data_IF_355478187012
#
_entry.id   IF_355478187012
#
_cell.length_a   1.000
_cell.length_b   1.000
_cell.length_c   1.000
_cell.angle_alpha   90.00
_cell.angle_beta   90.00
_cell.angle_gamma   90.00
#
_symmetry.space_group_name_H-M   'P 1'
#
loop_
_entity.id
_entity.type
_entity.pdbx_description
1 polymer ?
#
# COMPACT_ATOMS: atom_id res chain seq x y z
N UNK A 1 10.67 -8.42 -31.87
CA UNK A 1 10.42 -7.67 -30.05
C UNK A 1 10.22 -5.93 -31.01
N UNK A 2 9.19 -5.34 -30.47
CA UNK A 2 8.94 -3.93 -31.06
C UNK A 2 9.66 -3.05 -30.18
N UNK A 3 9.84 -1.92 -30.47
CA UNK A 3 10.78 -0.91 -29.74
C UNK A 3 9.48 -0.24 -28.72
N UNK A 4 9.73 -0.02 -27.14
CA UNK A 4 8.42 -0.07 -26.59
C UNK A 4 8.64 2.00 -26.56
N UNK A 5 9.33 2.59 -27.20
CA UNK A 5 9.03 4.12 -27.71
C UNK A 5 7.94 4.39 -28.76
N UNK A 6 8.51 3.67 -30.14
CA UNK A 6 8.12 4.04 -31.54
C UNK A 6 7.49 2.98 -31.81
N UNK A 7 7.15 2.00 -31.49
CA UNK A 7 6.75 0.63 -31.66
C UNK A 7 7.12 0.22 -33.12
N UNK A 8 8.60 0.23 -33.46
CA UNK A 8 8.96 -0.25 -35.06
C UNK A 8 9.81 -1.18 -34.52
N UNK A 9 10.37 -2.26 -35.10
CA UNK A 9 10.72 -3.64 -35.18
C UNK A 9 12.13 -3.21 -34.90
N UNK A 10 12.27 -4.18 -34.10
CA UNK A 10 14.12 -4.05 -33.54
C UNK A 10 15.16 -4.60 -34.21
N UNK A 11 16.07 -4.25 -34.87
CA UNK A 11 17.04 -5.07 -34.91
C UNK A 11 18.03 -5.92 -34.89
N UNK A 12 18.70 -6.65 -35.51
CA UNK A 12 19.85 -7.87 -34.70
C UNK A 12 20.62 -7.12 -33.50
N UNK A 13 21.04 -6.26 -33.25
CA UNK A 13 22.26 -5.21 -32.93
C UNK A 13 21.47 -4.46 -31.52
N UNK A 14 19.55 -5.03 -31.63
CA UNK A 14 19.17 -4.40 -30.32
C UNK A 14 18.49 -2.96 -30.29
N UNK A 15 19.37 -2.57 -31.39
CA UNK A 15 18.81 -0.64 -31.55
C UNK A 15 17.82 -0.25 -32.12
N UNK A 16 16.89 0.37 -31.96
CA UNK A 16 15.94 0.42 -32.46
C UNK A 16 16.11 1.64 -33.70
N UNK A 17 15.55 1.34 -34.61
CA UNK A 17 16.11 2.12 -35.95
C UNK A 17 15.55 3.67 -36.36
N UNK A 18 14.43 3.76 -36.06
CA UNK A 18 13.66 4.70 -35.85
C UNK A 18 14.05 5.98 -35.26
N UNK A 19 14.15 5.36 -33.50
CA UNK A 19 14.70 6.30 -32.58
C UNK A 19 15.85 6.19 -31.87
N UNK A 20 16.58 5.27 -31.98
CA UNK A 20 17.67 4.94 -32.05
C UNK A 20 17.78 4.39 -30.25
N UNK A 21 16.58 3.79 -29.78
CA UNK A 21 17.02 3.14 -28.24
C UNK A 21 17.45 1.71 -28.48
N UNK A 22 18.09 1.84 -27.62
CA UNK A 22 18.92 0.40 -27.01
C UNK A 22 17.82 -0.41 -26.69
N UNK A 23 17.20 -1.54 -27.06
CA UNK A 23 16.02 -2.50 -26.40
C UNK A 23 16.49 -3.05 -24.80
N UNK A 24 18.00 -3.59 -24.92
CA UNK A 24 18.25 -3.82 -23.58
C UNK A 24 18.16 -3.22 -22.15
N UNK A 25 17.89 -1.55 -22.64
CA UNK A 25 17.29 -1.06 -21.72
C UNK A 25 16.41 -1.05 -20.99
N UNK A 26 15.28 -1.61 -22.03
CA UNK A 26 13.87 -1.95 -21.42
C UNK A 26 14.19 -3.25 -20.88
N UNK A 27 14.90 -4.54 -21.66
CA UNK A 27 14.80 -5.75 -20.65
C UNK A 27 15.51 -5.74 -19.59
N UNK A 28 16.61 -4.78 -19.17
CA UNK A 28 17.07 -4.23 -18.14
C UNK A 28 16.00 -3.48 -16.77
N UNK A 29 14.89 -2.89 -17.40
CA UNK A 29 13.86 -2.17 -16.48
C UNK A 29 13.02 -2.96 -16.40
N UNK A 30 12.52 -4.29 -17.45
CA UNK A 30 11.57 -5.57 -17.02
C UNK A 30 11.82 -6.53 -15.89
N UNK A 31 13.61 -6.81 -16.13
CA UNK A 31 13.67 -7.72 -15.36
C UNK A 31 13.81 -6.99 -13.83
N UNK A 32 14.39 -5.90 -13.63
CA UNK A 32 14.01 -5.40 -12.24
C UNK A 32 12.88 -5.31 -12.11
N UNK A 33 11.78 -4.74 -12.51
CA UNK A 33 10.65 -4.98 -12.39
C UNK A 33 10.04 -6.24 -11.52
N UNK A 34 10.39 -7.05 -12.34
CA UNK A 34 10.26 -8.60 -12.37
C UNK A 34 10.99 -8.91 -10.72
N UNK A 35 11.79 -8.52 -10.78
CA UNK A 35 12.49 -8.57 -9.00
C UNK A 35 11.92 -7.95 -8.38
N UNK A 36 11.59 -6.75 -8.44
CA UNK A 36 11.01 -6.12 -7.07
C UNK A 36 9.17 -6.97 -7.19
N UNK A 37 9.02 -7.16 -8.03
CA UNK A 37 7.36 -8.18 -7.92
C UNK A 37 7.94 -9.51 -7.42
N UNK A 38 8.34 -10.20 -7.38
CA UNK A 38 8.42 -11.42 -6.99
C UNK A 38 9.47 -11.27 -5.36
N UNK A 39 10.02 -10.04 -5.22
CA UNK A 39 10.58 -9.68 -3.87
C UNK A 39 8.76 -9.15 -2.78
N UNK A 40 8.38 -8.25 -3.91
CA UNK A 40 7.30 -7.65 -3.32
C UNK A 40 5.86 -9.11 -3.06
N UNK A 41 5.80 -10.17 -3.51
CA UNK A 41 5.17 -11.18 -3.63
C UNK A 41 5.97 -11.75 -2.13
N UNK A 42 6.79 -12.35 -2.31
CA UNK A 42 7.51 -13.21 -1.04
C UNK A 42 7.43 -12.21 0.66
N UNK A 43 7.56 -10.66 0.41
CA UNK A 43 7.11 -10.07 1.55
C UNK A 43 5.67 -9.93 1.68
N UNK A 44 4.41 -10.17 0.66
CA UNK A 44 3.54 -10.21 1.32
C UNK A 44 2.82 -11.57 1.87
N UNK A 45 3.43 -12.65 1.30
CA UNK A 45 3.25 -14.09 2.20
C UNK A 45 3.84 -13.78 3.12
N UNK A 46 4.52 -13.57 3.95
CA UNK A 46 5.04 -13.50 5.18
C UNK A 46 4.78 -12.06 6.22
N UNK A 47 3.62 -11.35 5.01
CA UNK A 47 2.94 -10.85 5.72
C UNK A 47 3.52 -9.23 6.18
N UNK A 48 4.71 -9.01 5.51
CA UNK A 48 5.61 -7.53 5.63
C UNK A 48 4.82 -6.99 4.35
N UNK A 49 3.54 -6.41 4.77
CA UNK A 49 2.57 -5.44 4.08
C UNK A 49 3.36 -4.69 3.36
N UNK A 50 3.79 -3.50 4.39
CA UNK A 50 4.56 -2.24 4.29
C UNK A 50 5.82 -2.39 3.11
N UNK A 51 6.52 -3.61 3.26
CA UNK A 51 7.49 -4.07 2.18
C UNK A 51 7.31 -4.37 1.29
N UNK A 52 6.19 -4.79 0.94
CA UNK A 52 5.24 -5.46 -0.11
C UNK A 52 4.90 -4.30 -0.78
N UNK A 53 4.48 -3.40 0.05
CA UNK A 53 3.99 -2.18 -0.78
C UNK A 53 5.17 -1.18 -1.67
N UNK A 54 6.38 -1.46 -0.58
CA UNK A 54 7.61 -0.47 -1.00
C UNK A 54 8.19 -1.34 -1.98
N UNK A 55 8.26 -2.43 -2.66
CA UNK A 55 8.68 -3.28 -3.38
C UNK A 55 7.54 -3.57 -5.03
N UNK A 56 6.70 -3.31 -4.29
CA UNK A 56 5.69 -3.60 -5.73
C UNK A 56 5.52 -1.71 -6.47
N UNK A 57 5.90 -1.07 -5.54
CA UNK A 57 5.37 0.37 -5.70
C UNK A 57 6.79 0.11 -6.98
N UNK A 58 8.01 0.25 -6.60
CA UNK A 58 9.16 -0.23 -7.09
C UNK A 58 9.11 -0.79 -8.64
N UNK A 59 8.43 -2.45 -8.38
CA UNK A 59 8.31 -2.55 -10.04
C UNK A 59 7.50 -2.13 -10.92
N UNK A 60 6.08 -1.28 -10.42
CA UNK A 60 5.67 -0.39 -11.33
C UNK A 60 6.53 0.86 -11.52
N UNK A 61 7.46 1.36 -11.27
CA UNK A 61 8.20 2.41 -11.55
C UNK A 61 8.85 2.08 -12.78
N UNK A 62 9.66 0.76 -12.67
CA UNK A 62 10.17 -0.01 -13.95
C UNK A 62 9.02 -0.29 -15.63
N UNK A 63 7.98 -0.92 -14.79
CA UNK A 63 7.16 -1.19 -15.69
C UNK A 63 5.44 -0.52 -15.21
N UNK A 64 4.89 0.00 -15.52
CA UNK A 64 3.76 0.76 -15.27
C UNK A 64 2.53 -0.57 -15.65
N UNK A 65 2.84 -0.77 -17.17
CA UNK A 65 2.00 -1.80 -17.10
C UNK A 65 2.23 -3.27 -16.73
N UNK A 66 2.52 -3.68 -15.57
CA UNK A 66 2.82 -4.73 -14.87
C UNK A 66 1.21 -5.26 -14.30
N UNK A 67 0.46 -6.01 -14.74
CA UNK A 67 -0.69 -6.02 -14.52
C UNK A 67 -1.00 -6.87 -12.96
N UNK A 68 -0.04 -7.90 -12.81
CA UNK A 68 0.00 -8.89 -11.82
C UNK A 68 0.86 -7.91 -10.29
N UNK A 69 1.80 -7.45 -10.56
CA UNK A 69 2.09 -6.21 -10.02
C UNK A 69 0.90 -5.44 -9.53
N UNK A 70 -0.04 -4.63 -10.22
CA UNK A 70 -0.68 -3.64 -9.51
C UNK A 70 -1.83 -4.86 -9.01
N UNK A 71 -2.13 -5.85 -8.98
CA UNK A 71 -3.24 -6.84 -8.65
C UNK A 71 -2.56 -7.15 -7.51
N UNK A 72 -1.62 -7.74 -7.27
CA UNK A 72 -1.09 -7.93 -6.01
C UNK A 72 -0.77 -6.63 -4.89
N UNK A 73 -0.78 -5.66 -5.35
CA UNK A 73 -0.56 -4.41 -4.77
C UNK A 73 -1.60 -4.16 -4.13
N UNK A 74 -2.74 -4.23 -5.35
CA UNK A 74 -3.93 -3.56 -4.50
C UNK A 74 -4.44 -4.91 -3.48
N UNK A 75 -4.11 -5.93 -3.77
CA UNK A 75 -4.88 -6.95 -2.75
C UNK A 75 -3.84 -6.60 -1.23
N UNK A 76 -2.86 -6.28 -1.39
CA UNK A 76 -2.13 -5.38 -0.18
C UNK A 76 -2.71 -4.79 0.35
N UNK A 77 -3.27 -3.25 -0.68
CA UNK A 77 -3.71 -2.54 0.28
C UNK A 77 -4.91 -2.59 0.66
N UNK A 78 -5.87 -3.63 0.20
CA UNK A 78 -6.97 -4.30 0.77
C UNK A 78 -7.19 -4.63 2.15
N UNK A 79 -5.79 -5.81 2.24
CA UNK A 79 -5.52 -6.07 3.54
C UNK A 79 -5.15 -5.08 4.91
N UNK A 80 -4.32 -4.43 4.50
CA UNK A 80 -3.76 -3.27 4.75
C UNK A 80 -5.35 -2.46 5.26
N UNK A 81 -6.50 -2.41 5.01
CA UNK A 81 -7.56 -1.54 5.07
C UNK A 81 -7.65 -0.16 4.20
N UNK A 82 -6.90 -0.11 3.39
CA UNK A 82 -6.48 0.90 2.45
C UNK A 82 -7.51 0.36 1.23
N UNK A 83 -8.45 0.06 1.52
CA UNK A 83 -9.22 -0.72 -0.16
C UNK A 83 -9.72 0.71 -0.84
N UNK A 84 -9.90 1.85 -0.77
CA UNK A 84 -10.13 2.96 -1.80
C UNK A 84 -8.61 3.06 -2.71
N UNK A 85 -7.62 2.41 -2.37
CA UNK A 85 -6.39 2.35 -3.30
C UNK A 85 -6.13 1.34 -3.44
N UNK A 86 -6.69 0.35 -3.08
CA UNK A 86 -7.34 -1.24 -3.78
C UNK A 86 -7.93 -1.10 -4.99
N UNK A 87 -8.68 -0.87 -5.23
CA UNK A 87 -9.57 -0.29 -6.17
C UNK A 87 -8.87 0.53 -7.11
N UNK A 88 -8.56 1.48 -6.74
CA UNK A 88 -7.82 2.29 -8.08
C UNK A 88 -6.77 1.29 -8.29
N UNK A 89 -5.75 0.65 -7.86
CA UNK A 89 -4.93 -0.24 -8.58
C UNK A 89 -5.59 -1.28 -9.76
N UNK A 90 -6.70 -1.86 -9.23
CA UNK A 90 -7.14 -2.38 -9.63
C UNK A 90 -8.23 -2.14 -11.26
N UNK A 91 -8.69 -0.77 -11.15
CA UNK A 91 -9.25 -0.14 -12.03
C UNK A 91 -8.10 -0.11 -13.23
N UNK A 92 -6.61 0.47 -12.51
CA UNK A 92 -5.27 1.12 -13.40
C UNK A 92 -4.86 -1.02 -14.28
N UNK A 93 -5.45 -2.07 -13.31
CA UNK A 93 -4.78 -3.45 -13.84
C UNK A 93 -5.68 -3.46 -15.26
N UNK A 94 -7.31 -3.61 -15.22
CA UNK A 94 -8.19 -3.78 -15.92
C UNK A 94 -8.26 -2.50 -17.07
N UNK A 95 -7.46 -1.65 -16.88
CA UNK A 95 -7.26 -0.56 -18.24
C UNK A 95 -6.37 -1.30 -19.08
N UNK A 96 -5.00 -1.93 -18.43
CA UNK A 96 -4.03 -2.37 -19.48
C UNK A 96 -4.16 -4.03 -19.81
N UNK A 97 -5.05 -4.41 -19.20
CA UNK A 97 -5.54 -6.16 -19.56
C UNK A 97 -7.05 -5.97 -19.09
N UNK A 98 -7.86 -5.90 -19.72
CA UNK A 98 -9.27 -5.58 -19.88
C UNK A 98 -10.21 -7.29 -19.47
N UNK A 99 -9.09 -8.44 -20.37
CA UNK A 99 -9.58 -9.20 -20.18
C UNK A 99 -8.90 -10.80 -19.63
N UNK A 100 -9.52 -11.47 -19.00
CA UNK A 100 -8.38 -12.94 -18.05
C UNK A 100 -7.45 -11.92 -16.98
N UNK A 101 -8.29 -10.73 -16.20
CA UNK A 101 -7.71 -10.40 -14.92
C UNK A 101 -8.82 -10.60 -13.60
N UNK A 102 -7.62 -10.96 -12.91
CA UNK A 102 -8.56 -11.31 -11.76
C UNK A 102 -8.83 -9.88 -10.81
N UNK A 103 -8.31 -8.81 -11.34
CA UNK A 103 -8.23 -7.49 -10.69
C UNK A 103 -10.24 -6.90 -10.93
N UNK A 104 -10.70 -8.19 -12.19
CA UNK A 104 -12.10 -7.86 -12.22
C UNK A 104 -13.10 -8.63 -10.92
N UNK A 105 -12.81 -9.79 -10.21
CA UNK A 105 -12.88 -10.27 -9.37
C UNK A 105 -12.70 -9.38 -8.36
N UNK A 106 -11.58 -9.27 -7.96
CA UNK A 106 -11.13 -8.08 -6.48
C UNK A 106 -12.17 -7.16 -6.88
N UNK A 107 -12.35 -6.21 -7.76
CA UNK A 107 -13.13 -5.24 -7.59
C UNK A 107 -14.67 -5.33 -7.58
N UNK A 108 -15.31 -6.16 -8.02
CA UNK A 108 -16.63 -7.23 -7.79
C UNK A 108 -16.92 -7.52 -6.49
N UNK A 109 -16.16 -8.00 -6.00
CA UNK A 109 -16.21 -8.43 -4.29
C UNK A 109 -16.28 -6.88 -3.45
N UNK A 110 -15.47 -5.71 -4.15
CA UNK A 110 -16.10 -4.75 -3.43
C UNK A 110 -17.53 -3.28 -3.77
N UNK A 111 -17.88 -3.56 -4.81
CA UNK A 111 -18.38 -3.12 -5.90
C UNK A 111 -19.99 -3.44 -5.86
N UNK A 112 -20.06 -4.74 -5.62
CA UNK A 112 -21.63 -5.41 -5.47
C UNK A 112 -21.74 -5.55 -3.94
N UNK A 113 -21.01 -4.66 -3.24
CA UNK A 113 -21.69 -4.65 -1.55
C UNK A 113 -21.32 -2.58 -1.49
N UNK A 114 -22.85 -1.93 -2.27
CA UNK A 114 -22.76 -0.53 -2.02
C UNK A 114 -22.31 -0.07 -0.41
N UNK A 115 -22.51 -0.67 1.04
CA UNK A 115 -22.22 -0.58 2.04
C UNK A 115 -20.33 -0.76 2.31
N UNK A 116 -19.38 -1.78 1.87
CA UNK A 116 -18.43 -1.20 1.69
C UNK A 116 -17.64 -1.12 0.46
N UNK A 117 -18.21 -0.44 -0.32
CA UNK A 117 -17.93 0.84 -0.73
C UNK A 117 -17.83 2.30 -0.72
N UNK A 118 -19.37 2.34 0.53
CA UNK A 118 -19.17 3.70 1.17
C UNK A 118 -18.36 3.77 2.57
N UNK A 119 -17.91 2.38 3.30
CA UNK A 119 -17.23 2.40 4.16
C UNK A 119 -15.84 3.21 4.05
N UNK A 120 -15.67 2.14 2.69
CA UNK A 120 -14.08 2.86 2.03
C UNK A 120 -14.11 4.42 1.73
N UNK A 121 -15.19 4.76 1.44
CA UNK A 121 -15.24 6.22 1.13
C UNK A 121 -15.26 7.11 2.32
N UNK A 122 -15.56 6.73 3.53
CA UNK A 122 -15.48 7.39 4.84
C UNK A 122 -14.71 6.72 5.32
N UNK A 123 -13.87 6.03 5.22
CA UNK A 123 -12.61 5.46 5.77
C UNK A 123 -11.40 6.66 5.33
N UNK A 124 -11.68 6.82 4.23
CA UNK A 124 -10.62 7.48 3.24
C UNK A 124 -10.93 9.33 3.91
N UNK A 125 -12.49 9.73 3.82
CA UNK A 125 -12.46 10.85 3.88
C UNK A 125 -12.81 11.24 5.48
N UNK A 126 -12.76 10.45 6.60
CA UNK A 126 -12.65 10.69 8.08
C UNK A 126 -11.15 10.58 8.52
N UNK A 127 -10.68 10.22 7.55
CA UNK A 127 -8.89 10.32 8.04
C UNK A 127 -8.54 11.40 7.69
N UNK A 128 -9.05 11.94 6.50
CA UNK A 128 -8.30 12.94 5.98
C UNK A 128 -8.39 14.23 7.05
N UNK A 129 -9.83 13.78 7.39
CA UNK A 129 -10.42 14.80 8.28
C UNK A 129 -9.57 14.74 9.82
N UNK A 130 -9.43 13.59 10.51
CA UNK A 130 -8.28 13.41 11.22
C UNK A 130 -7.15 14.05 11.03
N UNK A 131 -6.76 13.93 9.91
CA UNK A 131 -5.31 14.62 9.95
C UNK A 131 -5.42 16.12 9.89
N UNK A 132 -6.43 16.56 8.95
CA UNK A 132 -6.75 18.26 9.58
C UNK A 132 -6.78 18.82 10.86
N UNK A 133 -7.48 17.87 11.89
CA UNK A 133 -7.95 18.33 12.83
C UNK A 133 -6.25 18.54 13.73
N UNK A 134 -5.44 16.99 13.46
CA UNK A 134 -3.91 17.01 14.26
C UNK A 134 -3.41 18.42 13.60
N UNK A 135 -3.27 18.80 12.38
CA UNK A 135 -2.62 19.60 12.19
C UNK A 135 -3.20 21.18 12.59
N UNK A 136 -4.33 21.10 13.27
CA UNK A 136 -4.88 22.20 14.11
C UNK A 136 -4.56 22.10 15.28
N UNK A 137 -3.89 20.70 15.93
CA UNK A 137 -4.05 20.94 17.52
C UNK A 137 -5.65 20.90 18.03
N UNK A 138 -6.34 20.24 17.15
CA UNK A 138 -7.93 19.95 17.93
C UNK A 138 -7.57 18.36 18.23
N UNK A 139 -7.08 18.02 19.33
CA UNK A 139 -6.39 16.53 19.67
C UNK A 139 -7.76 15.99 20.01
N UNK A 140 -8.90 16.26 20.77
CA UNK A 140 -10.06 15.74 20.62
C UNK A 140 -10.87 15.37 19.94
N UNK A 141 -11.19 16.37 18.99
CA UNK A 141 -11.87 15.73 17.38
C UNK A 141 -10.92 14.98 16.71
N UNK A 142 -9.72 14.85 16.64
CA UNK A 142 -9.12 13.88 16.21
C UNK A 142 -9.16 12.33 16.64
N UNK A 143 -9.06 12.46 18.03
CA UNK A 143 -9.56 10.99 18.46
C UNK A 143 -11.09 10.08 18.51
N UNK A 144 -11.81 11.41 18.16
CA UNK A 144 -13.04 10.70 17.91
C UNK A 144 -13.17 10.18 16.80
N UNK A 145 -12.70 11.11 15.51
CA UNK A 145 -12.22 10.53 14.03
C UNK A 145 -11.87 9.53 13.64
N UNK A 146 -10.90 9.69 14.61
CA UNK A 146 -9.70 8.12 14.45
C UNK A 146 -10.47 7.34 14.87
N UNK A 147 -11.26 6.77 15.78
CA UNK A 147 -11.79 6.14 16.32
C UNK A 147 -12.87 5.72 15.65
N UNK A 148 -13.72 6.87 14.94
CA UNK A 148 -14.57 6.29 14.23
C UNK A 148 -14.44 5.65 12.54
N UNK A 149 -12.93 5.62 12.52
CA UNK A 149 -12.16 5.46 11.17
C UNK A 149 -11.65 4.01 11.82
N UNK A 150 -11.67 3.58 12.34
CA UNK A 150 -11.25 1.92 13.38
C UNK A 150 -12.16 1.53 13.33
N UNK A 151 -13.40 1.78 13.61
CA UNK A 151 -14.74 1.02 13.63
C UNK A 151 -15.17 0.76 12.54
N UNK A 152 -15.36 1.55 11.60
CA UNK A 152 -15.21 1.05 9.94
C UNK A 152 -14.26 0.13 8.97
N UNK A 153 -13.34 0.20 9.24
CA UNK A 153 -12.08 -0.34 9.20
C UNK A 153 -10.98 -0.92 10.11
N UNK A 154 -11.33 -1.90 11.29
CA UNK A 154 -10.31 -2.03 12.48
C UNK A 154 -8.72 -2.72 11.53
N UNK A 155 -9.02 -3.08 10.46
CA UNK A 155 -7.64 -3.68 10.37
C UNK A 155 -6.81 -2.18 9.17
N UNK A 156 -7.76 -1.14 9.63
CA UNK A 156 -6.67 -0.09 8.55
C UNK A 156 -5.54 0.74 9.47
N UNK A 157 -4.22 0.19 9.21
CA UNK A 157 -3.06 0.21 9.75
C UNK A 157 -2.59 1.31 9.72
N UNK A 158 -2.57 2.50 9.03
CA UNK A 158 -2.25 4.09 9.22
C UNK A 158 -2.97 4.72 10.07
N UNK A 159 -4.22 4.38 10.40
CA UNK A 159 -5.31 4.69 11.52
C UNK A 159 -4.83 3.90 12.72
N UNK A 160 -4.36 2.77 13.32
CA UNK A 160 -4.07 2.24 14.58
C UNK A 160 -2.67 3.03 14.84
N UNK A 161 -1.73 3.18 13.34
CA UNK A 161 -0.39 3.84 14.22
C UNK A 161 -0.66 5.22 14.30
N UNK A 162 -1.72 5.82 13.81
CA UNK A 162 -1.82 7.17 14.46
C UNK A 162 -2.49 7.22 15.45
N UNK A 163 -4.07 6.32 15.69
CA UNK A 163 -4.23 6.32 17.37
C UNK A 163 -3.07 6.02 18.65
N UNK A 164 -2.47 4.59 18.21
CA UNK A 164 -0.93 4.46 18.93
C UNK A 164 0.38 5.62 19.05
N UNK A 165 0.43 6.62 18.36
CA UNK A 165 0.99 8.04 18.50
C UNK A 165 0.32 8.89 19.38
N UNK A 166 -0.97 9.08 19.32
CA UNK A 166 -1.74 9.84 20.26
C UNK A 166 -2.07 9.74 21.76
N UNK A 167 -1.93 8.42 21.38
CA UNK A 167 -1.91 7.43 22.73
C UNK A 167 -0.47 7.69 23.32
N UNK A 168 0.45 7.83 23.12
CA UNK A 168 1.68 8.12 22.85
C UNK A 168 2.14 9.26 23.56
N UNK A 169 1.98 10.44 22.78
CA UNK A 169 1.55 11.77 23.43
C UNK A 169 0.65 12.29 24.63
N UNK A 170 -0.06 11.33 24.78
CA UNK A 170 -0.73 11.68 26.37
C UNK A 170 -0.48 10.72 26.88
N UNK A 171 0.65 10.15 27.30
CA UNK A 171 1.48 9.17 28.46
C UNK A 171 0.55 7.16 28.03
N UNK A 172 0.04 7.73 27.69
CA UNK A 172 -0.89 6.58 27.44
C UNK A 172 -0.26 4.99 27.14
N UNK A 173 0.51 4.91 27.67
CA UNK A 173 1.54 3.65 26.53
C UNK A 173 1.11 2.53 26.25
N UNK A 174 0.53 2.06 27.57
CA UNK A 174 -0.16 0.63 27.58
C UNK A 174 -1.52 0.43 26.53
N UNK A 175 -2.00 1.80 26.16
CA UNK A 175 -2.79 1.68 25.25
C UNK A 175 -2.45 1.55 23.97
N UNK A 176 -0.91 2.18 24.13
CA UNK A 176 -0.03 2.31 22.42
C UNK A 176 0.09 0.92 22.52
N UNK A 177 1.03 0.09 23.84
CA UNK A 177 1.33 -1.05 23.17
C UNK A 177 0.41 -1.66 22.48
N UNK A 178 -0.76 -2.30 23.10
CA UNK A 178 -1.58 -2.97 22.88
C UNK A 178 -2.06 -2.88 21.13
N UNK A 179 -2.51 -1.55 20.99
CA UNK A 179 -2.64 -1.36 19.41
C UNK A 179 -1.38 -1.92 18.71
N UNK A 180 -0.06 -1.64 18.97
CA UNK A 180 0.97 -1.78 18.38
C UNK A 180 1.25 -3.08 18.23
N UNK A 181 0.84 -3.75 18.85
CA UNK A 181 0.94 -5.40 18.94
C UNK A 181 -0.24 -5.83 17.75
N UNK A 182 -1.46 -5.33 17.42
CA UNK A 182 -2.19 -5.78 16.87
C UNK A 182 -1.88 -4.81 15.57
N UNK A 183 -0.59 -4.17 15.05
CA UNK A 183 -0.52 -3.72 13.89
C UNK A 183 0.95 -4.33 13.75
N UNK A 184 1.25 -5.06 14.50
CA UNK A 184 2.90 -5.97 13.98
C UNK A 184 1.77 -7.03 13.61
N UNK A 185 1.04 -8.04 14.62
CA UNK A 185 0.26 -8.73 13.79
C UNK A 185 -0.83 -9.06 12.01
N UNK A 186 -0.95 -7.78 12.10
CA UNK A 186 -1.08 -7.91 10.64
C UNK A 186 -0.15 -7.66 9.50
N UNK A 187 0.81 -6.72 10.14
CA UNK A 187 1.55 -6.11 9.16
C UNK A 187 3.42 -6.55 10.10
N UNK A 188 3.64 -7.46 9.77
CA UNK A 188 4.87 -8.09 10.75
C UNK A 188 6.05 -7.26 10.96
N UNK A 189 6.48 -6.37 9.65
CA UNK A 189 7.65 -5.96 9.44
C UNK A 189 7.42 -4.22 9.58
N UNK A 190 6.36 -3.96 10.09
CA UNK A 190 6.29 -2.47 9.96
C UNK A 190 6.96 -1.60 10.97
N UNK A 191 7.82 -0.84 10.21
CA UNK A 191 8.78 0.13 10.52
C UNK A 191 8.90 1.06 11.70
N UNK A 192 7.46 1.99 11.40
CA UNK A 192 6.69 2.64 12.63
C UNK A 192 6.18 2.24 13.80
N UNK A 193 5.70 0.88 13.54
CA UNK A 193 5.48 -0.08 14.79
C UNK A 193 6.15 -0.53 15.98
N UNK A 194 7.20 -1.05 15.00
CA UNK A 194 8.44 -1.51 15.67
C UNK A 194 9.09 -0.37 16.35
N UNK A 195 9.21 0.93 15.54
CA UNK A 195 9.99 2.07 16.00
C UNK A 195 9.31 2.59 17.48
N UNK A 196 8.04 2.85 17.64
CA UNK A 196 7.22 2.76 18.93
C UNK A 196 6.90 1.99 19.77
N UNK A 197 7.42 0.72 19.55
CA UNK A 197 7.57 -0.39 20.45
C UNK A 197 9.20 -0.18 21.38
N UNK A 198 9.49 0.01 20.43
CA UNK A 198 11.39 0.05 20.57
C UNK A 198 11.30 1.40 22.19
N UNK A 199 10.80 2.61 21.57
CA UNK A 199 10.49 3.94 22.04
C UNK A 199 10.20 3.86 23.50
N UNK A 200 9.04 3.06 23.25
CA UNK A 200 7.87 2.06 24.77
C UNK A 200 8.88 2.11 25.67
N UNK A 201 9.80 0.80 25.13
CA UNK A 201 10.28 -0.38 26.11
C UNK A 201 11.88 0.10 26.51
N UNK A 202 12.39 1.41 26.27
CA UNK A 202 13.46 2.04 25.98
C UNK A 202 14.01 2.95 27.41
N UNK A 203 12.50 3.77 27.51
CA UNK A 203 11.86 4.17 28.28
C UNK A 203 11.84 3.58 29.63
N UNK A 204 11.81 2.30 29.81
CA UNK A 204 11.97 1.35 30.91
C UNK A 204 13.01 0.80 31.44
N UNK A 205 14.11 1.38 31.10
CA UNK A 205 15.38 0.86 31.58
C UNK A 205 16.23 2.23 31.64
N UNK A 206 15.94 3.13 32.07
CA UNK A 206 16.14 4.39 32.75
C UNK A 206 16.07 4.36 34.60
N UNK A 207 16.70 4.02 35.32
CA UNK A 207 17.16 4.13 36.47
C UNK A 207 18.37 3.77 37.47
#
# INVERSE_FOLDING_TARGET
MDCMKCHSAIQKDHTCPTCGVNADFFKKAYNTANYYYNSGLEKAKIRDLSGAVSDLNKALKYKKELTDARNLLGLVYFEMGETAKAVREWKISLHFQPNDNLAKTYQSYILDNPGRLDNANQVAKKYNQTLTYMKQKNEDMAFIQIKKVLTLSPNFIKGQLLLAFMHLKNDEKEKAKKILEKVLKMDTHNMTAIRYMTAINGNSNGV
#
